data_IF_727586278892
#
_entry.id   IF_727586278892
#
_cell.length_a   1.000
_cell.length_b   1.000
_cell.length_c   1.000
_cell.angle_alpha   90.00
_cell.angle_beta   90.00
_cell.angle_gamma   90.00
#
_symmetry.space_group_name_H-M   'P 1'
#
loop_
_entity.id
_entity.type
_entity.pdbx_description
1 polymer ?
#
# COMPACT_ATOMS: atom_id res chain seq x y z
N UNK A 1 -55.80 -55.60 -32.22
CA UNK A 1 -56.29 -56.15 -31.17
C UNK A 1 -55.53 -55.07 -30.04
N UNK A 2 -55.89 -54.32 -29.13
CA UNK A 2 -55.69 -53.63 -27.92
C UNK A 2 -54.67 -52.60 -27.53
N UNK A 3 -54.69 -51.46 -26.95
CA UNK A 3 -56.14 -50.64 -26.45
C UNK A 3 -55.21 -49.48 -26.11
N UNK A 4 -55.99 -48.73 -26.13
CA UNK A 4 -55.39 -47.43 -26.00
C UNK A 4 -55.99 -47.12 -24.03
N UNK A 5 -55.09 -46.34 -23.76
CA UNK A 5 -55.38 -45.88 -22.66
C UNK A 5 -54.69 -44.21 -23.01
N UNK A 6 -55.44 -42.97 -22.81
CA UNK A 6 -55.45 -41.55 -22.57
C UNK A 6 -54.71 -40.87 -21.18
N UNK A 7 -54.24 -40.25 -21.48
CA UNK A 7 -53.48 -39.62 -20.11
C UNK A 7 -52.84 -37.96 -20.42
N UNK A 8 -54.63 -37.58 -20.48
CA UNK A 8 -55.05 -35.63 -19.67
C UNK A 8 -53.80 -34.62 -19.48
N UNK A 9 -53.64 -34.42 -20.51
CA UNK A 9 -52.63 -32.80 -20.03
C UNK A 9 -53.22 -32.03 -19.13
N UNK A 10 -52.08 -31.65 -18.18
CA UNK A 10 -52.33 -30.47 -16.72
C UNK A 10 -51.91 -29.54 -17.44
N UNK A 11 -52.17 -28.56 -17.43
CA UNK A 11 -51.62 -27.11 -17.59
C UNK A 11 -50.47 -26.68 -16.99
N UNK A 12 -49.16 -26.41 -17.55
CA UNK A 12 -48.14 -26.20 -16.44
C UNK A 12 -48.54 -24.50 -15.90
N UNK A 13 -48.15 -24.59 -14.62
CA UNK A 13 -47.70 -23.06 -14.05
C UNK A 13 -46.87 -22.13 -14.49
N UNK A 14 -46.76 -21.36 -14.81
CA UNK A 14 -46.29 -20.67 -15.24
C UNK A 14 -45.31 -20.00 -13.94
N UNK A 15 -44.11 -19.77 -13.80
CA UNK A 15 -43.67 -19.26 -12.81
C UNK A 15 -43.34 -17.77 -12.81
N UNK A 16 -43.11 -16.69 -12.25
CA UNK A 16 -42.53 -15.27 -12.64
C UNK A 16 -41.24 -15.57 -12.64
N UNK A 17 -40.68 -14.86 -13.51
CA UNK A 17 -39.13 -14.72 -13.53
C UNK A 17 -38.98 -13.97 -12.91
N UNK A 18 -38.06 -14.08 -11.65
CA UNK A 18 -37.39 -13.39 -10.74
C UNK A 18 -36.09 -12.36 -11.56
N UNK A 19 -36.47 -10.83 -11.43
CA UNK A 19 -35.57 -10.07 -12.60
C UNK A 19 -34.41 -10.30 -10.74
N UNK A 20 -33.46 -10.52 -11.49
CA UNK A 20 -31.98 -10.63 -10.70
C UNK A 20 -31.23 -9.16 -10.94
N UNK A 21 -32.15 -7.97 -10.09
CA UNK A 21 -31.53 -6.78 -10.41
C UNK A 21 -29.52 -6.93 -9.80
N UNK A 22 -29.24 -6.82 -10.86
CA UNK A 22 -27.60 -6.67 -11.08
C UNK A 22 -27.17 -5.38 -10.26
N UNK A 23 -27.37 -5.26 -8.51
CA UNK A 23 -26.97 -4.46 -7.89
C UNK A 23 -24.94 -4.77 -7.84
N UNK A 24 -24.30 -3.98 -8.30
CA UNK A 24 -23.02 -4.10 -8.29
C UNK A 24 -22.53 -2.99 -6.82
N UNK A 25 -22.78 -4.24 -6.13
CA UNK A 25 -21.79 -4.19 -4.66
C UNK A 25 -20.52 -3.29 -4.95
N UNK A 26 -20.58 -1.98 -4.42
CA UNK A 26 -19.77 -0.97 -4.43
C UNK A 26 -18.96 -1.33 -3.27
N UNK A 27 -17.53 -0.56 -3.76
CA UNK A 27 -16.58 -1.68 -3.18
C UNK A 27 -16.45 -0.83 -1.45
N UNK A 28 -16.37 -1.00 -0.29
CA UNK A 28 -16.38 -0.42 1.43
C UNK A 28 -15.58 0.70 1.27
N UNK A 29 -14.14 0.62 -0.16
CA UNK A 29 -13.35 1.38 -0.07
C UNK A 29 -14.25 3.19 -0.99
N UNK A 30 -15.22 2.63 -1.92
CA UNK A 30 -15.82 4.06 -2.46
C UNK A 30 -16.67 4.75 -1.36
N UNK A 31 -17.27 3.69 -1.08
CA UNK A 31 -18.20 4.83 0.84
C UNK A 31 -17.47 5.81 1.43
N UNK A 32 -16.26 4.57 1.81
CA UNK A 32 -15.08 5.48 2.59
C UNK A 32 -14.86 6.51 2.34
N UNK A 33 -14.19 7.01 0.89
CA UNK A 33 -14.13 8.16 -0.35
C UNK A 33 -15.24 9.03 -0.18
N UNK A 34 -16.00 8.74 -0.68
CA UNK A 34 -17.90 9.53 -0.66
C UNK A 34 -17.76 9.81 0.60
N UNK A 35 -17.45 9.21 1.79
CA UNK A 35 -18.00 9.48 3.08
C UNK A 35 -16.91 10.87 3.69
N UNK A 36 -15.80 10.46 3.40
CA UNK A 36 -14.54 11.75 3.69
C UNK A 36 -14.96 12.74 3.23
N UNK A 37 -15.72 12.62 1.64
CA UNK A 37 -15.30 14.08 0.93
C UNK A 37 -17.06 14.40 1.07
N UNK A 38 -17.73 13.74 1.21
CA UNK A 38 -19.24 14.54 1.93
C UNK A 38 -18.70 15.33 3.30
N UNK A 39 -18.42 14.20 3.96
CA UNK A 39 -17.56 15.20 5.68
C UNK A 39 -17.06 16.52 5.26
N UNK A 40 -16.46 16.46 4.65
CA UNK A 40 -14.95 17.72 4.37
C UNK A 40 -15.80 18.99 3.34
N UNK A 41 -17.08 18.32 2.39
CA UNK A 41 -17.75 19.44 2.20
C UNK A 41 -19.03 19.85 2.95
N UNK A 42 -19.18 18.76 3.94
CA UNK A 42 -19.94 19.75 5.07
C UNK A 42 -19.45 20.20 6.31
N UNK A 43 -18.47 19.85 6.55
CA UNK A 43 -17.86 21.34 7.48
C UNK A 43 -17.73 22.25 7.32
N UNK A 44 -18.39 23.16 7.82
CA UNK A 44 -18.25 24.74 7.49
C UNK A 44 -18.43 24.95 8.65
N UNK A 45 -17.11 25.94 9.10
CA UNK A 45 -16.64 26.76 10.31
C UNK A 45 -17.86 27.77 10.16
N UNK A 46 -18.23 27.75 11.92
CA UNK A 46 -19.33 29.10 12.13
C UNK A 46 -18.52 30.29 11.52
N UNK A 47 -19.84 30.89 10.87
CA UNK A 47 -19.57 32.52 10.63
C UNK A 47 -19.87 33.58 11.02
N UNK A 48 -19.29 34.88 10.86
CA UNK A 48 -19.36 36.23 12.26
C UNK A 48 -20.87 35.84 12.46
N UNK A 49 -21.48 35.99 11.16
CA UNK A 49 -22.83 36.53 11.53
C UNK A 49 -23.82 35.53 12.32
N UNK A 50 -23.16 33.86 11.93
CA UNK A 50 -24.01 32.98 12.68
C UNK A 50 -23.71 33.21 14.00
N UNK A 51 -22.12 33.57 15.06
CA UNK A 51 -22.22 34.05 15.73
C UNK A 51 -22.48 34.77 16.52
N UNK A 52 -22.85 35.98 15.76
CA UNK A 52 -23.67 37.01 16.33
C UNK A 52 -25.51 36.42 16.84
N UNK A 53 -25.91 36.20 15.58
CA UNK A 53 -27.46 35.34 15.91
C UNK A 53 -27.02 34.32 16.74
N UNK A 54 -26.32 33.43 17.43
CA UNK A 54 -25.92 32.69 18.77
C UNK A 54 -26.28 33.95 19.73
N UNK A 55 -25.32 34.96 19.70
CA UNK A 55 -25.45 35.92 20.91
C UNK A 55 -26.49 35.83 21.06
N UNK A 56 -27.26 36.71 19.93
CA UNK A 56 -28.40 37.65 19.96
C UNK A 56 -29.83 36.73 20.52
N UNK A 57 -29.44 35.58 20.35
CA UNK A 57 -31.10 34.13 20.62
C UNK A 57 -30.33 33.94 22.11
N UNK A 58 -28.96 33.64 22.56
CA UNK A 58 -28.84 33.52 24.22
C UNK A 58 -29.02 34.45 24.85
N UNK A 59 -28.82 35.99 24.25
CA UNK A 59 -29.70 37.43 25.19
C UNK A 59 -31.10 37.18 25.79
N UNK A 60 -31.88 36.54 24.81
CA UNK A 60 -33.11 36.34 24.57
C UNK A 60 -33.32 34.88 25.22
N UNK A 61 -32.53 35.03 26.35
CA UNK A 61 -32.61 32.85 26.84
C UNK A 61 -33.58 32.06 26.21
N UNK A 62 -33.38 31.57 24.73
CA UNK A 62 -33.77 30.70 23.86
C UNK A 62 -33.09 29.48 24.59
N UNK A 63 -34.21 28.08 24.24
CA UNK A 63 -33.31 26.90 24.57
C UNK A 63 -32.37 27.02 23.32
N UNK A 64 -31.49 25.91 23.61
CA UNK A 64 -30.11 25.71 23.17
C UNK A 64 -30.50 24.65 21.59
N UNK A 65 -31.73 24.33 21.99
CA UNK A 65 -32.10 23.08 21.09
C UNK A 65 -32.62 24.44 19.32
N UNK A 66 -33.31 25.18 19.87
CA UNK A 66 -34.30 26.06 19.53
C UNK A 66 -33.15 26.96 18.46
N UNK A 67 -32.12 27.18 19.48
CA UNK A 67 -31.05 28.44 19.18
C UNK A 67 -30.16 27.15 17.89
N UNK A 68 -29.88 25.91 18.25
CA UNK A 68 -29.11 25.20 16.83
C UNK A 68 -29.77 25.22 15.73
N UNK A 69 -31.51 24.84 16.04
CA UNK A 69 -32.25 24.95 14.35
C UNK A 69 -32.49 26.42 13.81
N UNK A 70 -32.49 27.30 14.48
CA UNK A 70 -32.49 28.56 13.74
C UNK A 70 -31.24 28.98 13.26
N UNK A 71 -30.23 28.43 14.13
CA UNK A 71 -28.77 29.02 13.46
C UNK A 71 -28.33 27.90 11.95
N UNK A 72 -29.30 26.97 11.87
CA UNK A 72 -28.86 26.01 11.30
C UNK A 72 -27.51 24.81 11.33
N UNK A 73 -27.45 24.73 12.65
CA UNK A 73 -26.29 24.23 13.11
C UNK A 73 -26.61 22.96 14.18
N UNK A 74 -26.07 22.04 14.46
CA UNK A 74 -26.56 20.88 15.28
C UNK A 74 -25.82 21.28 16.45
N UNK A 75 -26.75 20.64 17.23
CA UNK A 75 -26.69 21.20 19.29
C UNK A 75 -25.06 20.57 19.57
N UNK A 76 -24.31 19.56 19.09
CA UNK A 76 -23.29 19.60 19.23
C UNK A 76 -22.22 20.24 18.88
N UNK A 77 -22.71 21.26 17.24
CA UNK A 77 -21.47 22.25 16.91
C UNK A 77 -21.93 23.65 17.85
N UNK A 78 -23.22 23.69 18.26
CA UNK A 78 -23.50 24.98 19.45
C UNK A 78 -22.69 24.48 20.74
N UNK A 79 -22.94 23.67 21.21
CA UNK A 79 -22.23 23.14 22.85
C UNK A 79 -20.90 23.41 22.83
N UNK A 80 -20.35 22.85 21.69
CA UNK A 80 -18.45 23.17 21.27
C UNK A 80 -18.02 24.79 20.97
N UNK A 81 -18.90 24.94 20.41
CA UNK A 81 -18.74 26.52 19.98
C UNK A 81 -18.68 27.49 21.50
N UNK A 82 -20.05 27.58 22.34
CA UNK A 82 -20.10 27.83 23.53
C UNK A 82 -18.83 27.45 24.35
N UNK A 83 -18.72 26.52 24.71
CA UNK A 83 -17.74 25.59 25.73
C UNK A 83 -16.42 26.19 25.41
N UNK A 84 -15.56 26.53 24.13
CA UNK A 84 -14.54 26.85 23.46
C UNK A 84 -14.28 28.40 23.10
N UNK A 85 -15.41 29.18 23.22
CA UNK A 85 -15.55 30.32 23.09
C UNK A 85 -16.14 31.65 24.12
N UNK A 86 -16.62 30.78 24.85
CA UNK A 86 -17.22 31.44 25.94
C UNK A 86 -15.85 32.68 26.70
N UNK A 87 -16.21 33.48 27.69
CA UNK A 87 -15.02 34.25 28.39
C UNK A 87 -15.24 33.57 29.38
N UNK A 88 -14.17 33.24 30.73
CA UNK A 88 -14.39 32.58 31.93
C UNK A 88 -14.99 32.84 32.63
N UNK A 89 -15.56 33.98 32.52
CA UNK A 89 -17.16 34.04 33.60
C UNK A 89 -18.23 33.34 32.60
N UNK A 90 -18.06 32.46 31.91
CA UNK A 90 -18.98 31.65 31.35
C UNK A 90 -19.89 32.38 29.94
N UNK A 91 -19.69 33.59 30.11
CA UNK A 91 -20.50 34.86 29.09
C UNK A 91 -20.64 34.04 28.12
N UNK A 92 -21.15 34.08 26.68
CA UNK A 92 -20.55 34.22 25.76
C UNK A 92 -20.79 36.11 25.03
N UNK A 93 -19.83 35.93 23.77
CA UNK A 93 -19.79 37.37 23.17
C UNK A 93 -19.21 37.32 22.12
N UNK A 94 -19.75 37.29 20.33
CA UNK A 94 -19.74 37.15 19.34
C UNK A 94 -18.50 37.27 19.07
N UNK A 95 -18.57 38.75 18.71
CA UNK A 95 -17.09 39.42 18.40
C UNK A 95 -15.83 39.12 19.11
N UNK A 96 -15.99 38.55 20.90
CA UNK A 96 -14.67 37.74 21.21
C UNK A 96 -14.72 36.37 21.09
N UNK A 97 -15.37 35.46 20.41
CA UNK A 97 -15.68 34.37 20.46
C UNK A 97 -15.15 34.09 18.89
N UNK A 98 -15.77 35.27 17.66
CA UNK A 98 -15.15 35.35 16.47
C UNK A 98 -13.61 35.41 16.36
N UNK A 99 -12.68 36.66 17.20
CA UNK A 99 -11.52 36.71 17.38
C UNK A 99 -10.42 35.27 18.04
N UNK A 100 -11.32 34.61 19.18
CA UNK A 100 -10.77 33.50 19.44
C UNK A 100 -10.49 32.07 18.85
N UNK A 101 -11.57 32.52 17.85
CA UNK A 101 -11.63 31.23 16.67
C UNK A 101 -10.23 31.71 15.15
N UNK A 102 -10.65 33.01 15.23
CA UNK A 102 -9.71 33.34 14.01
C UNK A 102 -7.87 33.48 14.33
N UNK A 103 -8.15 33.36 15.80
CA UNK A 103 -6.78 32.97 16.28
C UNK A 103 -6.25 32.21 16.59
N UNK A 104 -7.21 31.07 16.57
CA UNK A 104 -6.67 29.93 16.52
C UNK A 104 -6.57 29.19 15.48
N UNK A 105 -7.46 29.50 14.38
CA UNK A 105 -6.99 29.00 13.24
C UNK A 105 -5.61 29.76 12.81
N UNK A 106 -5.28 30.89 13.07
CA UNK A 106 -3.84 31.25 13.02
C UNK A 106 -2.85 30.67 13.67
N UNK A 107 -3.14 30.24 14.66
CA UNK A 107 -2.21 29.79 15.33
C UNK A 107 -2.09 27.91 15.03
N UNK A 108 -3.28 27.37 14.24
CA UNK A 108 -2.86 25.90 13.15
C UNK A 108 -1.92 26.45 12.08
N UNK A 109 -0.72 26.05 12.38
CA UNK A 109 0.31 26.30 11.01
C UNK A 109 0.14 25.02 10.54
N UNK A 110 -0.72 24.44 10.07
CA UNK A 110 -0.89 23.17 9.61
C UNK A 110 -0.54 23.25 8.14
N UNK A 111 0.12 24.31 7.86
CA UNK A 111 0.53 24.42 6.27
C UNK A 111 1.83 25.61 6.15
N UNK A 112 2.68 25.62 7.11
CA UNK A 112 3.39 26.49 6.88
C UNK A 112 4.57 25.59 5.73
N UNK A 113 4.49 26.51 4.60
CA UNK A 113 5.50 26.22 3.65
C UNK A 113 6.83 25.60 4.05
N UNK A 114 7.38 24.48 3.08
CA UNK A 114 8.44 23.98 3.47
C UNK A 114 9.67 24.86 2.97
N UNK A 115 10.40 24.90 3.67
CA UNK A 115 11.59 26.11 2.70
C UNK A 115 12.42 25.46 2.10
N UNK A 116 12.29 26.12 0.78
CA UNK A 116 12.98 26.51 -0.39
C UNK A 116 14.34 25.80 -0.80
N UNK A 117 14.88 25.50 0.29
CA UNK A 117 16.25 24.01 0.38
C UNK A 117 15.70 22.54 0.48
N UNK A 118 14.90 22.81 1.34
CA UNK A 118 14.18 21.50 1.97
C UNK A 118 13.79 20.92 0.97
N UNK A 119 12.79 21.73 -0.19
CA UNK A 119 12.02 21.25 -1.10
C UNK A 119 12.85 20.57 -1.62
N UNK A 120 14.00 21.67 -2.26
CA UNK A 120 15.03 20.97 -3.52
C UNK A 120 15.56 19.68 -2.93
N UNK A 121 16.28 18.77 -1.82
CA UNK A 121 16.35 18.42 -1.26
C UNK A 121 15.62 16.97 -0.78
N UNK A 122 14.39 17.34 -0.79
CA UNK A 122 13.36 16.23 -1.44
C UNK A 122 13.34 16.12 -2.10
N UNK A 123 13.24 16.76 -3.36
CA UNK A 123 13.23 16.52 -4.77
C UNK A 123 14.38 15.18 -5.81
N UNK A 124 15.45 15.97 -4.96
CA UNK A 124 16.67 15.36 -5.00
C UNK A 124 16.75 13.78 -4.33
N UNK A 125 16.84 13.62 -3.58
CA UNK A 125 16.29 11.94 -2.82
C UNK A 125 14.92 11.49 -3.69
N UNK A 126 13.77 11.45 -4.44
CA UNK A 126 12.62 11.53 -5.15
C UNK A 126 13.33 11.18 -6.61
N UNK A 127 14.03 12.12 -7.02
CA UNK A 127 14.42 11.97 -8.28
C UNK A 127 15.82 10.77 -8.53
N UNK A 128 16.85 11.16 -7.93
CA UNK A 128 18.22 10.46 -8.27
C UNK A 128 18.21 9.22 -7.53
N UNK A 129 18.00 9.15 -5.88
CA UNK A 129 17.85 7.84 -5.60
C UNK A 129 16.56 7.26 -4.59
N UNK A 130 15.56 7.75 -5.77
CA UNK A 130 14.22 6.91 -5.44
C UNK A 130 13.46 6.92 -4.71
N UNK A 131 13.84 7.51 -3.04
CA UNK A 131 13.26 7.18 -2.31
C UNK A 131 11.74 7.28 -2.26
N UNK A 132 10.87 6.94 -1.26
CA UNK A 132 9.17 6.80 -1.32
C UNK A 132 9.00 8.20 0.07
N UNK A 133 8.51 8.60 0.22
CA UNK A 133 7.63 9.72 0.65
C UNK A 133 8.44 9.06 2.24
N UNK A 134 7.74 8.28 2.57
CA UNK A 134 7.98 7.24 4.11
C UNK A 134 9.65 7.21 4.54
N UNK A 135 10.14 6.77 3.62
CA UNK A 135 11.61 6.64 3.88
C UNK A 135 12.23 8.73 3.99
N UNK A 136 11.92 9.19 2.95
CA UNK A 136 12.20 10.86 3.40
C UNK A 136 12.14 11.15 4.60
N UNK A 137 10.10 11.31 5.01
CA UNK A 137 10.51 11.25 6.47
C UNK A 137 11.15 11.07 7.14
N UNK A 138 11.27 9.72 7.25
CA UNK A 138 11.88 8.56 8.26
C UNK A 138 13.34 9.17 8.62
N UNK A 139 13.96 9.59 7.61
CA UNK A 139 15.78 10.05 7.34
C UNK A 139 15.44 11.93 7.94
N UNK A 140 14.38 12.48 7.19
CA UNK A 140 14.61 13.78 7.61
C UNK A 140 14.39 13.90 9.50
N UNK A 141 13.38 12.74 9.73
CA UNK A 141 13.25 13.08 11.19
C UNK A 141 14.55 12.90 12.20
N UNK A 142 15.19 11.70 11.93
CA UNK A 142 16.53 11.90 12.59
C UNK A 142 17.62 12.53 12.25
N UNK A 143 17.59 13.47 11.47
CA UNK A 143 18.05 14.55 10.96
C UNK A 143 17.68 15.62 12.15
N UNK A 144 16.81 15.51 12.74
CA UNK A 144 15.71 16.93 13.37
C UNK A 144 14.93 17.48 12.76
N UNK A 145 14.70 17.15 11.12
CA UNK A 145 13.61 18.04 10.58
C UNK A 145 12.32 17.55 10.50
N UNK A 146 11.16 17.86 10.83
CA UNK A 146 9.94 17.43 11.02
C UNK A 146 8.85 17.73 9.63
N UNK A 147 9.01 16.36 9.19
CA UNK A 147 8.34 16.86 7.54
C UNK A 147 7.62 15.42 7.78
N UNK A 148 5.91 15.47 7.31
CA UNK A 148 5.32 14.02 7.09
C UNK A 148 5.60 13.93 5.58
N UNK A 149 5.11 12.62 5.59
CA UNK A 149 4.88 12.21 4.48
C UNK A 149 3.72 12.18 3.46
N UNK A 150 2.93 13.03 4.48
CA UNK A 150 1.63 13.04 3.55
C UNK A 150 1.83 14.77 2.89
N UNK A 151 2.86 15.67 3.50
CA UNK A 151 3.18 16.83 2.67
C UNK A 151 4.15 16.73 1.73
N UNK A 152 4.86 15.48 1.79
CA UNK A 152 5.74 15.36 0.59
C UNK A 152 4.62 14.65 -0.84
N UNK A 153 4.05 14.02 -0.13
CA UNK A 153 2.89 13.07 -1.49
C UNK A 153 1.96 14.13 -1.56
N UNK A 154 1.57 15.64 -0.94
CA UNK A 154 0.76 16.43 -1.64
C UNK A 154 1.66 16.99 -2.55
N UNK A 155 3.16 17.30 -2.26
CA UNK A 155 4.00 18.18 -3.35
C UNK A 155 4.26 17.44 -4.47
N UNK A 156 4.31 15.58 -4.75
CA UNK A 156 4.39 15.20 -5.60
C UNK A 156 3.11 15.21 -6.61
N UNK A 157 1.73 15.26 -5.82
CA UNK A 157 0.52 15.64 -7.01
C UNK A 157 0.23 17.18 -7.09
N UNK A 158 0.78 18.00 -6.20
CA UNK A 158 1.01 19.39 -7.09
C UNK A 158 1.72 19.75 -8.00
N UNK A 159 2.68 18.79 -8.13
CA UNK A 159 4.08 18.53 -9.47
C UNK A 159 3.31 18.99 -11.14
N UNK A 160 2.67 20.03 -11.41
CA UNK A 160 2.35 20.19 -12.59
C UNK A 160 2.77 19.30 -14.00
N UNK A 161 4.71 19.17 -13.57
CA UNK A 161 5.21 18.54 -14.75
C UNK A 161 5.24 16.98 -14.80
N UNK A 162 4.89 16.73 -13.36
CA UNK A 162 4.26 15.30 -13.06
C UNK A 162 5.69 13.90 -13.41
N UNK A 163 6.99 14.98 -12.64
CA UNK A 163 8.42 14.43 -13.25
C UNK A 163 8.40 13.56 -11.92
N UNK A 164 8.02 14.46 -10.50
CA UNK A 164 7.93 13.76 -9.16
C UNK A 164 7.14 12.32 -8.95
N UNK A 165 6.08 12.19 -9.94
CA UNK A 165 5.58 10.75 -9.75
C UNK A 165 6.05 10.06 -10.75
N UNK A 166 6.56 10.20 -11.45
CA UNK A 166 7.26 9.13 -12.86
C UNK A 166 8.41 8.52 -11.42
N UNK A 167 9.10 9.37 -10.48
CA UNK A 167 9.70 8.51 -9.81
C UNK A 167 9.68 7.73 -9.14
N UNK A 168 7.71 7.62 -8.54
CA UNK A 168 7.30 6.90 -7.16
C UNK A 168 7.08 5.57 -7.75
N UNK A 169 7.19 4.39 -6.94
CA UNK A 169 7.34 3.11 -6.90
C UNK A 169 6.22 2.65 -7.99
N UNK A 170 5.04 3.44 -7.96
CA UNK A 170 3.68 2.71 -9.01
C UNK A 170 3.17 4.10 -9.93
N UNK A 171 4.18 4.97 -9.94
CA UNK A 171 3.68 5.92 -10.58
C UNK A 171 2.23 6.41 -10.64
N UNK A 172 1.75 6.24 -9.17
CA UNK A 172 0.42 6.74 -9.01
C UNK A 172 -0.72 5.56 -9.73
N UNK A 173 -0.45 4.19 -10.13
CA UNK A 173 -1.03 3.76 -11.41
C UNK A 173 -1.35 2.41 -10.44
N UNK A 174 -2.91 2.22 -10.56
CA UNK A 174 -2.96 0.65 -9.93
C UNK A 174 -3.46 -0.30 -10.72
N UNK A 175 -3.65 -1.83 -11.07
CA UNK A 175 -3.36 -2.58 -11.92
C UNK A 175 -4.08 -3.65 -10.99
N UNK A 176 -5.32 -4.14 -11.59
CA UNK A 176 -6.20 -5.78 -11.26
C UNK A 176 -5.12 -6.69 -11.92
N UNK A 177 -4.52 -8.03 -11.61
CA UNK A 177 -4.06 -9.12 -11.89
C UNK A 177 -4.88 -10.08 -12.63
N UNK A 178 -4.86 -11.00 -13.89
CA UNK A 178 -5.19 -11.66 -14.07
C UNK A 178 -5.06 -13.52 -13.12
N UNK A 179 -5.77 -14.38 -13.07
CA UNK A 179 -6.04 -15.48 -12.94
C UNK A 179 -4.97 -16.07 -13.97
N UNK A 180 -3.45 -17.07 -12.80
CA UNK A 180 -2.97 -18.42 -13.99
C UNK A 180 -3.43 -19.52 -13.31
N UNK A 181 -3.41 -20.62 -13.97
CA UNK A 181 -3.79 -22.59 -13.82
C UNK A 181 -2.38 -22.55 -12.70
N UNK A 182 -2.36 -23.65 -11.67
CA UNK A 182 -1.39 -23.83 -10.97
C UNK A 182 -1.07 -25.08 -12.10
N UNK A 183 0.13 -25.64 -11.60
CA UNK A 183 1.52 -26.70 -12.34
C UNK A 183 1.16 -27.55 -10.64
N UNK A 184 1.12 -28.78 -11.53
CA UNK A 184 0.94 -29.42 -10.25
C UNK A 184 2.81 -29.97 -10.39
N UNK A 185 2.88 -30.02 -9.30
CA UNK A 185 4.10 -30.72 -8.71
C UNK A 185 4.52 -31.74 -7.94
N UNK A 186 5.14 -32.81 -7.87
CA UNK A 186 5.45 -34.04 -6.80
C UNK A 186 6.07 -33.50 -5.81
N UNK A 187 6.05 -33.96 -4.58
CA UNK A 187 6.94 -33.84 -3.74
C UNK A 187 7.39 -32.36 -2.68
N UNK A 188 6.07 -31.60 -2.98
CA UNK A 188 6.21 -30.00 -1.90
C UNK A 188 6.27 -30.24 -0.77
N UNK A 189 6.77 -29.31 -0.04
CA UNK A 189 6.76 -29.41 1.13
C UNK A 189 5.67 -27.67 1.10
N UNK A 190 4.45 -27.64 1.65
CA UNK A 190 3.37 -26.94 1.39
C UNK A 190 4.02 -25.34 2.85
N UNK A 191 3.22 -24.73 2.66
CA UNK A 191 3.50 -23.39 3.52
C UNK A 191 3.40 -23.62 4.69
N UNK A 192 2.14 -24.13 4.57
CA UNK A 192 1.70 -24.43 6.26
C UNK A 192 2.63 -25.39 6.97
N UNK A 193 3.22 -26.24 6.58
CA UNK A 193 4.51 -26.86 7.33
C UNK A 193 5.79 -25.88 7.30
N UNK A 194 5.86 -24.57 7.43
CA UNK A 194 6.72 -23.66 7.77
C UNK A 194 6.54 -23.04 9.08
N UNK A 195 7.27 -23.18 9.92
CA UNK A 195 7.67 -22.90 10.84
C UNK A 195 6.90 -21.74 11.25
N UNK A 196 6.38 -21.43 12.68
CA UNK A 196 5.35 -20.28 13.00
C UNK A 196 6.79 -18.88 13.08
N UNK A 197 8.15 -19.42 14.12
CA UNK A 197 9.09 -18.00 14.11
C UNK A 197 9.66 -17.72 12.21
N UNK A 198 8.99 -18.23 11.46
CA UNK A 198 8.99 -17.79 9.73
C UNK A 198 8.22 -16.70 9.85
N UNK A 199 8.10 -15.65 10.65
CA UNK A 199 7.19 -14.69 10.34
C UNK A 199 7.18 -13.39 10.17
N UNK A 200 8.97 -13.35 9.92
CA UNK A 200 9.38 -12.21 8.96
C UNK A 200 10.39 -11.54 9.98
N UNK A 201 9.99 -11.74 11.20
CA UNK A 201 11.02 -11.09 12.18
C UNK A 201 12.59 -11.31 12.64
N UNK A 202 12.34 -12.40 12.50
CA UNK A 202 14.06 -13.49 12.72
C UNK A 202 15.04 -13.22 11.11
N UNK A 203 16.42 -13.10 11.55
CA UNK A 203 16.58 -13.32 10.44
C UNK A 203 17.16 -14.86 9.83
N UNK A 204 17.11 -15.11 8.38
CA UNK A 204 17.48 -15.97 7.89
C UNK A 204 16.10 -16.95 6.69
N UNK A 205 14.79 -16.26 6.96
CA UNK A 205 13.68 -16.60 5.95
C UNK A 205 13.92 -16.16 5.16
N UNK A 206 13.84 -16.20 3.71
CA UNK A 206 14.03 -16.16 2.35
C UNK A 206 12.64 -16.48 2.04
N UNK A 207 12.68 -15.09 0.87
CA UNK A 207 11.62 -15.67 -0.07
C UNK A 207 12.37 -15.55 -1.49
N UNK A 208 12.19 -16.25 -2.87
CA UNK A 208 12.41 -16.36 -4.34
C UNK A 208 11.60 -16.03 -5.09
N UNK A 209 11.84 -15.23 -5.95
CA UNK A 209 11.06 -15.28 -7.41
C UNK A 209 11.31 -15.47 -8.50
N UNK A 210 11.30 -15.12 -9.97
CA UNK A 210 11.76 -14.85 -10.98
C UNK A 210 10.78 -13.74 -11.48
N UNK A 211 11.52 -12.52 -12.32
CA UNK A 211 11.31 -12.06 -12.88
C UNK A 211 11.51 -12.20 -14.54
N UNK A 212 10.48 -12.38 -15.27
CA UNK A 212 10.52 -12.84 -16.76
C UNK A 212 10.36 -11.48 -17.59
N UNK A 213 11.15 -11.24 -18.82
CA UNK A 213 10.82 -10.67 -19.89
C UNK A 213 9.93 -11.76 -20.85
N UNK A 214 9.28 -10.44 -22.40
CA UNK A 214 8.64 -11.29 -23.29
C UNK A 214 9.64 -12.66 -24.27
N UNK A 215 10.72 -12.42 -23.42
CA UNK A 215 11.81 -13.31 -24.45
C UNK A 215 12.06 -14.41 -23.61
N UNK A 216 11.77 -14.56 -22.61
CA UNK A 216 11.97 -15.66 -22.01
C UNK A 216 13.43 -15.45 -21.16
N UNK A 217 13.94 -14.15 -20.89
CA UNK A 217 14.95 -14.06 -20.28
C UNK A 217 14.55 -14.11 -18.59
N UNK A 218 15.19 -14.70 -18.10
CA UNK A 218 15.05 -14.34 -16.35
C UNK A 218 16.14 -13.66 -15.45
N UNK A 219 15.79 -12.88 -14.25
CA UNK A 219 16.76 -12.20 -12.92
C UNK A 219 15.45 -13.73 -12.11
N UNK A 220 17.05 -13.72 -11.33
CA UNK A 220 16.44 -14.85 -9.67
C UNK A 220 16.12 -12.95 -8.84
N UNK A 221 15.28 -13.30 -8.25
CA UNK A 221 15.48 -12.32 -6.97
C UNK A 221 15.17 -13.06 -6.07
N UNK A 222 15.87 -12.85 -4.68
CA UNK A 222 15.80 -13.71 -2.88
C UNK A 222 15.54 -12.29 -2.44
N UNK A 223 15.08 -12.06 -1.50
CA UNK A 223 14.57 -11.31 -0.38
C UNK A 223 14.87 -12.10 1.60
N UNK A 224 15.64 -11.43 1.92
CA UNK A 224 15.46 -11.80 3.19
C UNK A 224 14.41 -11.33 3.72
N UNK A 225 13.68 -11.72 4.35
CA UNK A 225 12.25 -11.67 5.22
C UNK A 225 12.69 -10.29 6.01
N UNK A 226 13.56 -10.61 7.41
CA UNK A 226 13.38 -9.42 7.98
C UNK A 226 13.83 -8.31 7.77
N UNK A 227 15.21 -8.14 6.96
CA UNK A 227 15.46 -7.01 6.48
C UNK A 227 15.05 -6.29 5.17
N UNK A 228 14.69 -7.27 4.45
CA UNK A 228 14.61 -6.50 3.39
C UNK A 228 15.38 -7.01 2.27
N UNK A 229 16.70 -7.65 2.40
CA UNK A 229 18.26 -7.54 1.92
C UNK A 229 17.96 -8.28 0.74
N UNK A 230 17.90 -7.84 -0.81
CA UNK A 230 17.77 -8.12 -2.00
C UNK A 230 19.13 -8.46 -2.11
N UNK A 231 18.85 -10.00 -3.15
CA UNK A 231 19.92 -10.65 -3.87
C UNK A 231 19.22 -10.69 -4.99
N UNK A 232 20.15 -10.24 -6.51
CA UNK A 232 19.68 -10.97 -7.80
C UNK A 232 20.60 -11.22 -8.67
N UNK A 233 20.32 -11.93 -9.56
CA UNK A 233 21.25 -12.25 -10.58
C UNK A 233 20.16 -12.71 -11.88
N UNK A 234 21.16 -12.67 -12.95
CA UNK A 234 20.67 -12.41 -14.43
C UNK A 234 20.68 -14.10 -14.42
N UNK A 235 19.83 -15.56 -14.98
CA UNK A 235 19.97 -16.41 -15.31
C UNK A 235 20.78 -16.26 -16.95
N UNK A 236 21.15 -17.40 -17.17
CA UNK A 236 22.41 -17.26 -18.39
C UNK A 236 21.24 -18.42 -19.61
N UNK A 237 20.48 -19.19 -18.56
CA UNK A 237 19.43 -20.58 -19.53
C UNK A 237 17.99 -20.01 -19.02
N UNK A 238 17.83 -18.56 -18.85
CA UNK A 238 16.28 -18.38 -18.78
C UNK A 238 15.69 -19.16 -17.44
N UNK A 239 14.64 -20.11 -17.65
CA UNK A 239 13.42 -20.77 -16.55
C UNK A 239 14.13 -22.21 -15.98
N UNK A 240 15.29 -22.39 -16.72
CA UNK A 240 15.51 -23.76 -16.23
C UNK A 240 15.90 -24.33 -14.78
N UNK A 241 15.33 -25.21 -14.37
CA UNK A 241 15.36 -25.45 -12.76
C UNK A 241 16.88 -26.16 -12.44
N UNK A 242 17.77 -26.40 -13.02
CA UNK A 242 19.00 -26.50 -12.57
C UNK A 242 19.43 -25.62 -12.84
N UNK A 243 20.02 -24.57 -13.59
CA UNK A 243 20.78 -23.75 -13.22
C UNK A 243 20.26 -22.84 -12.32
N UNK A 244 18.91 -22.30 -12.21
CA UNK A 244 18.29 -22.03 -11.08
C UNK A 244 18.70 -22.30 -9.71
N UNK A 245 18.69 -23.77 -9.17
CA UNK A 245 19.28 -23.77 -8.38
C UNK A 245 21.02 -23.63 -7.84
N UNK A 246 21.70 -23.99 -9.05
CA UNK A 246 23.05 -23.37 -8.84
C UNK A 246 23.42 -21.59 -8.79
N UNK A 247 22.38 -21.13 -9.43
CA UNK A 247 22.47 -19.53 -9.10
C UNK A 247 21.79 -18.71 -7.80
N UNK A 248 21.01 -19.82 -6.79
CA UNK A 248 20.83 -19.75 -5.72
C UNK A 248 21.60 -20.49 -4.56
N UNK A 249 22.50 -21.37 -4.81
CA UNK A 249 23.83 -21.20 -4.03
C UNK A 249 24.34 -20.23 -4.32
N UNK A 250 25.28 -20.23 -5.41
CA UNK A 250 25.83 -19.40 -5.67
C UNK A 250 25.30 -18.31 -4.73
N UNK A 251 24.19 -17.25 -4.71
CA UNK A 251 23.80 -16.15 -3.96
C UNK A 251 23.81 -16.49 -2.69
N UNK A 252 23.22 -17.46 -2.35
CA UNK A 252 22.91 -17.39 -0.20
C UNK A 252 24.36 -18.36 0.19
N UNK A 253 25.49 -19.27 -0.28
CA UNK A 253 26.41 -19.85 0.09
C UNK A 253 27.00 -19.11 1.05
N UNK A 254 27.34 -18.28 0.87
CA UNK A 254 28.29 -17.41 1.76
C UNK A 254 27.25 -17.21 3.19
N UNK A 255 25.66 -17.00 3.17
CA UNK A 255 24.67 -16.99 4.33
C UNK A 255 24.30 -18.48 4.89
N UNK A 256 24.92 -19.60 4.64
CA UNK A 256 24.37 -20.67 4.50
C UNK A 256 24.17 -20.88 5.82
N UNK A 257 24.98 -20.79 6.95
CA UNK A 257 24.83 -20.78 8.73
C UNK A 257 23.45 -20.26 8.69
N UNK A 258 23.28 -19.14 8.08
CA UNK A 258 22.06 -18.07 8.91
C UNK A 258 20.72 -18.54 8.32
N UNK A 259 20.64 -19.28 6.81
CA UNK A 259 19.90 -19.79 6.13
C UNK A 259 18.61 -20.86 7.19
N UNK A 260 17.67 -20.16 7.37
CA UNK A 260 16.61 -20.48 8.34
C UNK A 260 15.12 -21.86 7.24
N UNK A 261 14.73 -20.97 6.14
CA UNK A 261 13.73 -21.44 5.75
C UNK A 261 13.91 -20.23 4.00
N UNK A 262 13.32 -21.53 2.94
CA UNK A 262 13.14 -20.68 1.82
C UNK A 262 11.94 -20.40 1.41
N UNK A 263 10.80 -19.65 0.87
CA UNK A 263 9.73 -19.51 0.28
C UNK A 263 9.68 -19.15 -1.15
N UNK A 264 8.92 -19.85 -1.92
CA UNK A 264 8.83 -19.85 -3.35
C UNK A 264 7.54 -19.90 -3.95
N UNK A 265 6.98 -20.09 -5.18
CA UNK A 265 5.74 -20.07 -5.88
C UNK A 265 5.66 -21.57 -6.19
N UNK A 266 4.92 -21.80 -7.25
CA UNK A 266 4.81 -23.14 -7.81
C UNK A 266 5.03 -23.10 -9.10
N UNK A 267 6.09 -22.45 -9.48
CA UNK A 267 6.37 -22.19 -10.78
C UNK A 267 7.36 -23.56 -11.07
N UNK A 268 7.00 -23.95 -12.51
CA UNK A 268 8.27 -25.24 -12.74
C UNK A 268 9.43 -24.50 -12.36
N UNK A 269 10.01 -23.75 -12.86
CA UNK A 269 11.32 -23.09 -12.57
C UNK A 269 12.16 -23.71 -11.40
N UNK A 270 11.34 -24.06 -10.38
CA UNK A 270 11.29 -24.26 -9.12
C UNK A 270 11.56 -26.18 -8.71
N UNK A 271 11.15 -26.68 -9.80
CA UNK A 271 11.23 -28.03 -9.35
C UNK A 271 12.50 -28.70 -9.56
N UNK A 272 14.00 -27.84 -8.97
CA UNK A 272 14.68 -28.68 -8.86
C UNK A 272 14.79 -28.37 -7.04
N UNK A 273 14.08 -28.10 -6.63
CA UNK A 273 14.30 -27.27 -5.09
C UNK A 273 14.91 -28.40 -4.12
N UNK A 274 14.72 -29.63 -4.11
CA UNK A 274 15.45 -30.41 -3.30
C UNK A 274 17.45 -30.95 -3.51
N UNK A 275 17.89 -29.99 -4.52
CA UNK A 275 18.98 -29.37 -5.06
C UNK A 275 19.51 -28.26 -4.17
N UNK A 276 18.83 -27.13 -4.35
CA UNK A 276 18.27 -26.32 -3.50
C UNK A 276 18.73 -26.55 -1.91
N UNK A 277 17.75 -27.25 -1.49
CA UNK A 277 17.58 -27.87 0.23
C UNK A 277 19.26 -28.83 0.38
N UNK A 278 19.90 -29.41 -0.52
CA UNK A 278 21.14 -30.25 -0.35
C UNK A 278 22.35 -28.99 -0.32
N UNK A 279 22.22 -27.95 -1.32
CA UNK A 279 23.23 -27.22 -1.11
C UNK A 279 23.11 -26.40 0.10
N UNK A 280 22.21 -25.75 0.31
CA UNK A 280 21.96 -25.03 2.12
C UNK A 280 21.54 -25.55 2.72
N UNK A 281 21.07 -26.83 2.76
CA UNK A 281 20.48 -27.58 4.48
C UNK A 281 19.70 -26.72 4.71
N UNK A 282 18.73 -25.70 3.69
CA UNK A 282 17.19 -25.62 4.08
C UNK A 282 16.11 -26.23 3.37
N UNK A 283 15.13 -25.98 3.86
CA UNK A 283 13.63 -26.60 3.56
C UNK A 283 12.94 -25.34 2.57
N UNK A 284 12.71 -25.95 1.41
CA UNK A 284 12.02 -24.66 0.54
C UNK A 284 10.30 -25.26 0.58
N UNK A 285 9.70 -23.96 0.88
CA UNK A 285 8.35 -24.18 0.86
C UNK A 285 7.47 -23.84 0.02
N UNK A 286 6.16 -24.25 -0.71
CA UNK A 286 6.00 -23.48 -1.38
C UNK A 286 4.41 -23.05 -1.20
N UNK A 287 4.22 -21.60 -1.54
CA UNK A 287 3.00 -21.03 -1.04
C UNK A 287 1.47 -21.34 -1.72
N UNK A 288 0.80 -21.54 -1.26
CA UNK A 288 -0.17 -21.73 -1.74
C UNK A 288 -0.61 -20.85 -3.40
N UNK A 289 -1.19 -21.88 -4.33
CA UNK A 289 -1.79 -21.20 -5.51
C UNK A 289 -2.37 -20.36 -5.24
N UNK A 290 -2.14 -19.09 -6.15
CA UNK A 290 -2.68 -17.40 -6.00
C UNK A 290 -2.97 -16.69 -4.47
N UNK A 291 -2.00 -17.51 -3.53
CA UNK A 291 -1.79 -16.46 -2.62
C UNK A 291 -0.74 -15.72 -2.37
N UNK A 292 -0.60 -15.13 -3.43
CA UNK A 292 0.35 -14.19 -3.29
C UNK A 292 1.14 -12.69 -2.34
N UNK A 293 0.03 -13.02 -0.66
CA UNK A 293 0.53 -12.28 -0.06
C UNK A 293 1.34 -13.33 1.19
N UNK A 294 1.30 -14.28 0.75
CA UNK A 294 2.00 -15.28 1.53
C UNK A 294 4.07 -14.97 0.71
N UNK A 295 4.04 -14.41 -0.07
CA UNK A 295 5.31 -14.07 -0.26
C UNK A 295 4.76 -12.23 -0.85
N UNK A 296 4.70 -11.43 0.59
CA UNK A 296 4.45 -10.44 0.62
C UNK A 296 5.62 -9.95 0.26
N UNK A 297 6.92 -10.23 1.03
CA UNK A 297 8.68 -9.36 1.02
C UNK A 297 8.95 -9.34 -0.71
N UNK A 298 8.78 -10.11 -1.22
CA UNK A 298 9.77 -10.69 -2.49
C UNK A 298 8.71 -9.56 -3.64
N UNK A 299 7.34 -9.94 -3.15
CA UNK A 299 6.26 -9.46 -3.90
C UNK A 299 6.39 -7.39 -4.21
N UNK A 300 6.80 -7.31 -2.93
CA UNK A 300 7.32 -5.70 -2.59
C UNK A 300 8.41 -5.16 -3.37
N UNK A 301 9.30 -6.37 -2.94
CA UNK A 301 10.93 -5.92 -3.65
C UNK A 301 10.72 -5.98 -5.31
N UNK A 302 10.11 -6.64 -5.75
CA UNK A 302 10.06 -6.91 -7.04
C UNK A 302 8.80 -5.65 -8.29
N UNK A 303 8.20 -4.97 -7.25
CA UNK A 303 7.60 -3.32 -7.36
C UNK A 303 8.70 -2.60 -7.81
N UNK A 304 9.68 -2.56 -6.69
CA UNK A 304 10.76 -1.76 -6.80
C UNK A 304 11.99 -2.07 -7.81
N UNK A 305 12.65 -3.51 -7.96
CA UNK A 305 13.21 -3.55 -9.26
C UNK A 305 12.11 -3.36 -10.48
N UNK A 306 10.65 -3.17 -10.29
CA UNK A 306 10.33 -2.77 -11.69
C UNK A 306 10.45 -0.96 -11.86
N UNK A 307 11.20 -0.64 -11.09
CA UNK A 307 11.38 1.27 -11.14
C UNK A 307 12.38 1.13 -12.35
N UNK A 308 13.28 0.20 -11.72
CA UNK A 308 14.80 0.29 -12.41
C UNK A 308 14.58 -1.07 -14.13
N UNK A 309 13.87 -1.56 -14.39
CA UNK A 309 13.33 -2.47 -14.74
C UNK A 309 12.06 -2.93 -15.76
N UNK A 310 11.71 -1.66 -15.92
CA UNK A 310 10.16 -1.92 -16.59
C UNK A 310 9.73 -3.51 -17.26
N UNK A 311 8.64 -3.69 -17.13
CA UNK A 311 7.72 -5.26 -17.77
C UNK A 311 8.29 -5.16 -18.85
N UNK A 312 8.41 -4.58 -19.88
CA UNK A 312 8.19 -4.33 -21.27
C UNK A 312 9.81 -4.28 -21.47
N UNK A 313 10.73 -3.75 -20.58
CA UNK A 313 12.16 -4.21 -21.03
C UNK A 313 12.92 -5.52 -21.34
N UNK A 314 13.54 -5.67 -22.47
CA UNK A 314 14.38 -6.90 -22.95
C UNK A 314 15.61 -6.42 -21.84
N UNK A 315 15.42 -7.96 -20.90
CA UNK A 315 16.59 -8.31 -20.12
C UNK A 315 18.08 -8.53 -20.63
N UNK A 316 18.43 -8.77 -21.80
CA UNK A 316 19.41 -8.03 -22.79
C UNK A 316 20.39 -7.13 -22.63
N UNK A 317 19.46 -5.81 -22.54
CA UNK A 317 19.87 -4.85 -22.18
C UNK A 317 20.60 -4.00 -21.04
N UNK A 318 20.39 -5.19 -19.91
CA UNK A 318 20.78 -5.21 -18.63
C UNK A 318 22.14 -6.22 -18.51
N UNK A 319 23.12 -5.90 -18.74
CA UNK A 319 24.61 -6.40 -18.30
C UNK A 319 24.61 -6.95 -16.51
N UNK A 320 25.20 -7.87 -16.26
CA UNK A 320 25.57 -8.57 -15.08
C UNK A 320 25.87 -7.10 -14.13
N UNK A 321 26.46 -6.37 -14.55
CA UNK A 321 27.37 -4.79 -13.78
C UNK A 321 25.81 -4.09 -13.42
N UNK A 322 25.07 -3.68 -14.31
CA UNK A 322 24.12 -2.89 -14.08
C UNK A 322 22.70 -3.40 -13.62
N UNK A 323 22.62 -4.72 -13.02
CA UNK A 323 21.50 -5.71 -12.41
C UNK A 323 22.41 -5.31 -10.91
N UNK A 324 23.47 -5.44 -10.92
CA UNK A 324 24.62 -5.35 -10.08
C UNK A 324 24.13 -4.16 -8.90
N UNK A 325 24.20 -3.57 -9.73
CA UNK A 325 24.32 -1.63 -9.14
C UNK A 325 22.68 -1.50 -9.02
N UNK A 326 21.81 -1.56 -9.35
CA UNK A 326 20.05 -1.61 -9.16
C UNK A 326 20.12 -2.22 -7.81
N UNK A 327 20.32 -3.79 -7.57
CA UNK A 327 20.79 -4.73 -6.47
C UNK A 327 21.32 -3.63 -5.14
N UNK A 328 22.33 -2.77 -5.43
CA UNK A 328 23.08 -1.73 -4.44
C UNK A 328 21.85 -0.91 -3.92
N UNK A 329 21.40 -0.15 -5.35
CA UNK A 329 20.53 1.24 -5.12
C UNK A 329 19.34 0.92 -4.23
N UNK A 330 18.87 -0.90 -4.47
CA UNK A 330 17.90 -0.78 -3.56
C UNK A 330 18.38 -1.33 -2.51
N UNK A 331 19.28 -2.02 -1.81
CA UNK A 331 19.92 -2.63 -0.53
C UNK A 331 20.22 -1.33 0.34
N UNK A 332 20.74 0.01 -0.46
CA UNK A 332 21.50 1.01 0.23
C UNK A 332 19.70 2.09 0.38
N UNK A 333 18.41 2.14 0.64
CA UNK A 333 17.60 2.57 0.86
C UNK A 333 17.16 2.18 2.57
N UNK A 334 16.96 3.58 2.76
CA UNK A 334 16.40 3.00 4.33
C UNK A 334 15.42 2.75 4.21
N UNK A 335 15.27 1.64 5.27
CA UNK A 335 13.98 0.70 5.77
C UNK A 335 13.67 1.07 7.12
N UNK A 336 11.87 0.54 6.89
CA UNK A 336 11.54 1.32 8.12
C UNK A 336 11.16 0.27 9.10
N UNK A 337 12.04 -1.28 9.08
CA UNK A 337 11.82 -2.19 9.52
C UNK A 337 13.19 -2.07 10.22
N UNK A 338 14.51 -1.32 9.89
CA UNK A 338 15.41 -0.80 10.26
C UNK A 338 15.81 -0.18 10.65
N UNK A 339 14.44 0.77 11.17
CA UNK A 339 14.69 2.15 12.16
C UNK A 339 15.14 3.15 11.03
N UNK A 340 14.93 2.93 9.81
CA UNK A 340 16.00 3.99 8.42
C UNK A 340 17.16 3.94 8.24
N UNK A 341 17.74 2.67 9.02
CA UNK A 341 19.22 2.27 8.82
C UNK A 341 18.93 1.59 7.10
N UNK A 342 20.16 0.92 6.55
CA UNK A 342 20.27 0.76 5.80
C UNK A 342 21.12 -0.96 5.47
#
# INVERSE_FOLDING_TARGET
MKNTAGFASRPGRVAPKSDTGNTKKESPFEDSRRLIIFVLLMYKQLTSEQRSQIFALLQRKCPRKEIARIVGISQSTLSRELKRNSTRSGKYIWFKAHAKAVERRKRSTRNAALAPELVWRIKQLIIEEQWSPRQISGVLKKEGISVSHQCIYNMIHADASGELARHTRHKLKYRRRPKRRPFPMDDRTSIHSRPEQADGKRFGDFEMDLIVDSHNHAILTIVERSTNMLFMTKLAHGKKSEPLAKAVRRLLLPYKKHIKTITTDNGSEFAAHKLITKYLGAVVYFADPYASWQKGAIENTNKLIRQYIPKQANFDDFTDKKIASIQKKINSRPRQKLRFET
#
